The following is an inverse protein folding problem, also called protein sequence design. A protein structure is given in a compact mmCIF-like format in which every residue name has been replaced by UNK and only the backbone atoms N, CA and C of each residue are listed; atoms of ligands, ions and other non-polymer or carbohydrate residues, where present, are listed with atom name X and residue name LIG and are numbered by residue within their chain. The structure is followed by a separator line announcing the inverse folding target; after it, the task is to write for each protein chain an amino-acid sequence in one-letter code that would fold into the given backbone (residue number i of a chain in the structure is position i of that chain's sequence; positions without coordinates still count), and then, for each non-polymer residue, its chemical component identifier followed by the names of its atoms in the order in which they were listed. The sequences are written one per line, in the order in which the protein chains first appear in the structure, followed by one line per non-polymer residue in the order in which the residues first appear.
data_IF_842966671906
#
_entry.id   IF_842966671906
#
_cell.length_a   1.000
_cell.length_b   1.000
_cell.length_c   1.000
_cell.angle_alpha   90.00
_cell.angle_beta   90.00
_cell.angle_gamma   90.00
#
_symmetry.space_group_name_H-M   'P 1'
#
loop_
_entity.id
_entity.type
_entity.pdbx_description
1 polymer ?
#
# COMPACT_ATOMS: atom_id res chain seq x y z
N UNK A 1 21.55 5.55 -4.19
CA UNK A 1 20.52 5.41 -3.41
C UNK A 1 19.69 6.39 -4.00
N UNK A 2 18.20 6.02 -4.20
CA UNK A 2 17.62 6.84 -4.62
C UNK A 2 16.35 6.83 -3.16
N UNK A 3 16.28 7.95 -2.79
CA UNK A 3 15.42 8.43 -1.85
C UNK A 3 14.55 7.28 -0.80
N UNK A 4 15.13 6.96 0.05
CA UNK A 4 14.80 6.30 1.14
C UNK A 4 13.98 7.44 1.90
N UNK A 5 13.06 7.94 1.91
CA UNK A 5 12.13 8.70 3.12
C UNK A 5 11.62 10.05 2.34
N UNK A 6 11.63 9.91 1.05
CA UNK A 6 10.91 11.32 0.76
C UNK A 6 9.55 10.89 -0.01
N UNK A 7 8.83 9.69 0.46
CA UNK A 7 7.44 9.81 -0.64
C UNK A 7 6.57 9.66 0.71
N UNK A 8 5.68 10.03 0.48
CA UNK A 8 4.36 10.68 1.03
C UNK A 8 3.54 9.09 0.95
N UNK A 9 3.83 9.22 -0.47
CA UNK A 9 2.98 8.12 -0.96
C UNK A 9 3.21 6.87 -1.94
N UNK A 10 3.35 5.61 -1.93
CA UNK A 10 3.30 4.69 -2.75
C UNK A 10 2.54 4.22 -3.20
N UNK A 11 1.97 4.61 -4.68
CA UNK A 11 1.02 4.34 -5.76
C UNK A 11 1.76 3.02 -6.53
N UNK A 12 1.29 1.59 -6.51
CA UNK A 12 2.03 0.98 -6.94
C UNK A 12 0.18 0.09 -8.30
N UNK A 13 0.98 -1.19 -9.09
CA UNK A 13 -0.60 -1.35 -10.23
C UNK A 13 -0.85 -2.42 -8.92
N UNK A 14 -0.57 -2.79 -7.95
CA UNK A 14 -1.45 -3.88 -6.92
C UNK A 14 -2.37 -2.81 -5.65
N UNK A 15 -1.76 -1.65 -5.25
CA UNK A 15 -2.69 -1.18 -4.18
C UNK A 15 -1.61 0.05 -4.01
N UNK A 16 -2.04 0.97 -3.26
CA UNK A 16 -1.92 2.84 -2.57
C UNK A 16 -1.79 2.55 -1.23
N UNK A 17 -0.57 2.39 -1.04
CA UNK A 17 0.17 2.74 0.32
C UNK A 17 0.91 4.10 0.86
N UNK A 18 -0.03 4.35 1.78
CA UNK A 18 0.59 6.13 2.51
C UNK A 18 1.71 5.43 3.51
N UNK A 19 2.34 6.78 3.18
CA UNK A 19 3.80 6.14 4.58
C UNK A 19 3.35 6.97 5.46
N UNK A 20 3.57 7.06 6.58
CA UNK A 20 2.81 7.52 7.73
C UNK A 20 4.30 7.58 8.75
N UNK A 21 4.38 8.30 10.00
CA UNK A 21 5.03 8.23 11.16
C UNK A 21 4.73 6.74 12.05
N UNK A 22 4.07 6.17 10.97
CA UNK A 22 3.45 5.10 12.05
C UNK A 22 3.39 3.51 11.10
N UNK A 23 4.31 3.90 10.19
CA UNK A 23 4.38 2.67 9.18
C UNK A 23 3.79 3.12 8.21
N UNK A 24 3.89 1.57 7.34
CA UNK A 24 3.10 1.54 5.69
C UNK A 24 1.27 1.65 6.11
N UNK A 25 0.53 2.68 5.46
CA UNK A 25 -1.10 2.17 5.57
C UNK A 25 -1.17 1.97 4.11
N UNK A 26 -1.94 0.87 4.23
CA UNK A 26 -2.56 0.98 2.75
C UNK A 26 -4.10 1.51 2.67
N UNK A 27 -4.30 2.34 1.74
CA UNK A 27 -5.45 3.14 1.48
C UNK A 27 -6.55 2.61 0.05
N UNK A 28 -5.94 1.77 -0.59
CA UNK A 28 -6.39 1.48 -1.53
C UNK A 28 -5.96 0.41 -2.24
N UNK A 29 -6.61 -0.24 -2.66
CA UNK A 29 -5.91 -2.14 -3.66
C UNK A 29 -6.21 -2.01 -4.65
N UNK A 30 -6.27 -2.81 -5.68
CA UNK A 30 -6.50 -3.26 -6.98
C UNK A 30 -7.71 -4.28 -6.77
N UNK A 31 -8.72 -4.35 -7.68
CA UNK A 31 -9.21 -5.21 -7.69
C UNK A 31 -9.21 -6.69 -8.08
N UNK A 32 -8.09 -6.25 -8.86
CA UNK A 32 -7.69 -7.95 -9.66
C UNK A 32 -6.72 -8.30 -8.28
N UNK A 33 -6.27 -7.90 -7.07
CA UNK A 33 -5.42 -8.53 -6.19
C UNK A 33 -6.24 -8.25 -4.60
N UNK A 34 -5.65 -9.39 -4.05
CA UNK A 34 -6.18 -9.44 -2.17
C UNK A 34 -5.05 -8.87 -1.34
N UNK A 35 -5.40 -8.62 0.07
CA UNK A 35 -4.66 -7.90 0.70
C UNK A 35 -3.41 -9.26 1.63
N UNK A 36 -3.62 -10.58 0.91
CA UNK A 36 -2.75 -11.62 1.03
C UNK A 36 -1.39 -11.34 0.38
N UNK A 37 -1.77 -11.33 -0.85
CA UNK A 37 -1.16 -10.70 -2.02
C UNK A 37 -0.15 -10.19 -1.96
N UNK A 38 -1.20 -8.69 -1.60
CA UNK A 38 0.14 -7.47 -1.37
C UNK A 38 0.97 -7.99 -0.25
N UNK A 39 0.53 -8.72 0.70
CA UNK A 39 1.34 -8.64 1.92
C UNK A 39 2.68 -9.79 1.17
N UNK A 40 1.76 -10.90 0.54
CA UNK A 40 3.04 -11.72 -0.07
C UNK A 40 3.97 -10.91 -0.96
N UNK A 41 3.86 -9.99 -1.51
CA UNK A 41 4.45 -9.74 -2.75
C UNK A 41 5.68 -8.18 -1.52
N UNK A 42 5.39 -7.78 -0.75
CA UNK A 42 5.53 -6.59 -0.35
C UNK A 42 6.53 -7.12 0.94
N UNK A 43 6.45 -8.41 1.55
CA UNK A 43 6.41 -8.98 2.55
C UNK A 43 7.25 -7.79 3.87
N UNK A 44 6.33 -6.74 3.94
CA UNK A 44 6.50 -6.36 5.09
C UNK A 44 5.04 -5.89 5.55
N UNK A 45 5.26 -5.20 6.74
CA UNK A 45 3.78 -5.07 8.16
C UNK A 45 3.39 -4.26 7.21
N UNK A 46 2.44 -4.36 6.58
CA UNK A 46 1.32 -3.19 5.79
C UNK A 46 0.46 -3.34 6.42
N UNK A 47 -0.31 -2.50 6.89
CA UNK A 47 -1.75 -2.06 8.04
C UNK A 47 -2.65 -1.45 6.84
N UNK A 48 -3.94 -2.24 7.32
CA UNK A 48 -4.92 -1.80 6.14
C UNK A 48 -5.79 -0.81 6.60
N UNK A 49 -6.44 0.18 6.34
CA UNK A 49 -7.63 0.81 6.48
C UNK A 49 -8.81 0.09 6.71
N UNK A 50 -9.82 0.46 7.64
CA UNK A 50 -11.11 -0.42 7.59
C UNK A 50 -11.81 -0.22 6.56
N UNK A 51 -11.81 1.13 6.15
CA UNK A 51 -12.45 1.79 4.87
C UNK A 51 -11.66 1.45 3.18
N UNK A 52 -11.40 0.17 3.05
CA UNK A 52 -10.43 -0.16 2.25
C UNK A 52 -11.05 -0.12 0.70
N UNK A 53 -10.08 1.11 -0.03
CA UNK A 53 -11.09 1.20 -1.18
C UNK A 53 -10.63 0.58 -2.64
N UNK A 54 -11.33 0.23 -3.39
CA UNK A 54 -10.71 -0.29 -4.82
C UNK A 54 -10.35 0.49 -5.56
N UNK A 55 -9.03 0.48 -6.43
CA UNK A 55 -8.32 0.98 -6.81
C UNK A 55 -8.96 1.16 -8.49
N UNK A 56 -9.96 2.02 -8.71
CA UNK A 56 -10.83 2.18 -10.21
C UNK A 56 -9.64 2.66 -10.93
N UNK A 57 -9.03 1.61 -11.63
CA UNK A 57 -8.24 2.09 -12.99
C UNK A 57 -8.83 1.93 -13.92
#
# INVERSE_FOLDING_TARGET
MTAVGVVDMIVTEMCVIEVTKDGLLVTEIAPETTKEEVLAATQADLKFVDDLKVMNV
#
